data_IF_945813836048
#
_entry.id   IF_945813836048
#
_cell.length_a   1.000
_cell.length_b   1.000
_cell.length_c   1.000
_cell.angle_alpha   90.00
_cell.angle_beta   90.00
_cell.angle_gamma   90.00
#
_symmetry.space_group_name_H-M   'P 1'
#
loop_
_entity.id
_entity.type
_entity.pdbx_description
1 polymer ?
#
# COMPACT_ATOMS: atom_id res chain seq x y z
N UNK A 1 18.91 37.12 -6.80
CA UNK A 1 18.60 35.96 -7.89
C UNK A 1 16.88 35.33 -7.14
N UNK A 2 15.77 35.81 -7.42
CA UNK A 2 14.92 35.16 -6.20
C UNK A 2 14.57 33.76 -6.84
N UNK A 3 14.34 32.57 -6.24
CA UNK A 3 13.78 31.22 -6.64
C UNK A 3 12.67 30.97 -7.16
N UNK A 4 12.10 30.89 -8.06
CA UNK A 4 11.07 30.84 -9.07
C UNK A 4 9.52 30.66 -8.22
N UNK A 5 9.74 30.37 -7.01
CA UNK A 5 8.29 29.95 -6.22
C UNK A 5 8.48 31.16 -5.43
N UNK A 6 9.79 32.49 -4.85
CA UNK A 6 9.95 33.20 -4.55
C UNK A 6 8.75 34.35 -5.39
N UNK A 7 9.31 34.22 -7.07
CA UNK A 7 8.95 35.71 -7.73
C UNK A 7 7.60 34.94 -7.86
N UNK A 8 6.95 33.65 -7.94
CA UNK A 8 6.07 33.63 -8.20
C UNK A 8 4.68 33.88 -6.80
N UNK A 9 5.19 33.99 -6.02
CA UNK A 9 4.49 34.69 -4.67
C UNK A 9 4.49 35.78 -4.70
N UNK A 10 5.37 37.15 -5.34
CA UNK A 10 5.22 38.48 -5.40
C UNK A 10 4.96 39.07 -6.49
N UNK A 11 4.35 38.21 -7.74
CA UNK A 11 3.52 38.53 -8.32
C UNK A 11 2.00 38.36 -8.52
N UNK A 12 1.76 36.89 -7.52
CA UNK A 12 0.83 36.74 -6.95
C UNK A 12 0.24 38.27 -6.31
N UNK A 13 1.21 38.45 -5.39
CA UNK A 13 0.97 39.77 -4.53
C UNK A 13 0.50 41.27 -5.29
N UNK A 14 1.18 41.23 -6.35
CA UNK A 14 1.41 42.57 -6.95
C UNK A 14 -0.12 42.53 -8.06
N UNK A 15 -0.46 41.38 -8.52
CA UNK A 15 -2.21 41.13 -8.77
C UNK A 15 -2.93 41.65 -7.88
N UNK A 16 -3.22 41.04 -6.70
CA UNK A 16 -3.90 41.18 -5.36
C UNK A 16 -3.75 42.55 -5.35
N UNK A 17 -2.83 43.54 -5.35
CA UNK A 17 -2.34 44.94 -5.14
C UNK A 17 -3.11 45.83 -6.35
N UNK A 18 -2.30 45.31 -7.89
CA UNK A 18 -3.15 46.33 -8.44
C UNK A 18 -4.90 46.04 -8.76
N UNK A 19 -5.40 44.73 -8.63
CA UNK A 19 -6.99 44.87 -8.54
C UNK A 19 -7.29 45.64 -7.29
N UNK A 20 -6.93 45.34 -6.16
CA UNK A 20 -7.11 46.47 -4.89
C UNK A 20 -7.08 47.87 -5.36
N UNK A 21 -6.07 48.48 -5.99
CA UNK A 21 -5.81 49.63 -6.68
C UNK A 21 -7.07 50.12 -8.08
N UNK A 22 -7.10 49.32 -8.80
CA UNK A 22 -8.18 49.88 -10.04
C UNK A 22 -8.85 48.78 -10.59
N UNK A 23 -9.54 48.26 -9.21
CA UNK A 23 -11.02 47.09 -9.29
C UNK A 23 -11.37 46.44 -10.86
N UNK A 24 -9.83 46.72 -11.91
CA UNK A 24 -10.07 45.82 -13.15
C UNK A 24 -8.83 44.95 -13.55
N UNK A 25 -9.38 43.56 -14.36
CA UNK A 25 -8.58 42.08 -14.15
C UNK A 25 -8.41 42.70 -15.76
N UNK A 26 -8.83 43.73 -16.32
CA UNK A 26 -8.55 43.52 -17.95
C UNK A 26 -7.12 43.58 -18.33
N UNK A 27 -6.20 44.42 -17.72
CA UNK A 27 -5.18 44.26 -17.74
C UNK A 27 -4.02 43.02 -18.03
N UNK A 28 -4.22 42.60 -16.71
CA UNK A 28 -3.72 41.58 -16.56
C UNK A 28 -3.91 40.26 -17.28
N UNK A 29 -5.21 40.33 -18.27
CA UNK A 29 -5.89 39.60 -19.24
C UNK A 29 -5.13 39.91 -20.76
N UNK A 30 -4.68 40.67 -20.74
CA UNK A 30 -4.10 41.64 -21.65
C UNK A 30 -2.57 40.83 -21.80
N UNK A 31 -1.80 41.17 -20.61
CA UNK A 31 -0.36 40.94 -20.13
C UNK A 31 -0.14 39.43 -20.15
N UNK A 32 -1.16 38.30 -19.78
CA UNK A 32 -1.00 37.26 -20.19
C UNK A 32 -1.40 36.63 -21.16
N UNK A 33 -1.61 37.01 -21.69
CA UNK A 33 -1.39 36.70 -23.61
C UNK A 33 -0.53 36.67 -24.16
N UNK A 34 0.30 38.19 -24.16
CA UNK A 34 1.52 37.96 -24.47
C UNK A 34 2.59 37.27 -23.48
N UNK A 35 2.45 36.56 -22.26
CA UNK A 35 3.27 35.69 -21.49
C UNK A 35 3.19 34.15 -22.48
N UNK A 36 4.53 34.45 -22.79
CA UNK A 36 5.08 32.76 -23.69
C UNK A 36 4.75 31.52 -23.18
N UNK A 37 3.88 30.92 -23.22
CA UNK A 37 3.08 29.30 -22.65
C UNK A 37 4.89 28.47 -22.45
N UNK A 38 5.11 28.21 -21.92
CA UNK A 38 6.26 27.46 -21.85
C UNK A 38 5.96 26.27 -21.44
N UNK A 39 5.61 25.12 -22.57
CA UNK A 39 5.36 23.61 -22.43
C UNK A 39 5.93 23.48 -21.21
N UNK A 40 6.40 23.10 -20.23
CA UNK A 40 6.86 22.23 -19.45
C UNK A 40 7.90 21.46 -20.11
N UNK A 41 8.80 21.22 -20.58
CA UNK A 41 9.78 20.85 -21.10
C UNK A 41 9.75 19.63 -20.77
N UNK A 42 9.70 18.41 -20.75
CA UNK A 42 10.00 17.02 -20.05
C UNK A 42 11.03 16.80 -19.03
N UNK A 43 11.71 17.50 -18.56
CA UNK A 43 13.17 17.21 -18.28
C UNK A 43 13.17 18.57 -17.34
N UNK A 44 12.68 18.89 -16.59
CA UNK A 44 12.63 19.54 -14.53
C UNK A 44 12.17 18.78 -14.31
N UNK A 45 13.67 17.74 -14.54
CA UNK A 45 13.58 16.66 -12.56
C UNK A 45 13.91 17.56 -12.16
N UNK A 46 13.48 18.33 -10.88
CA UNK A 46 13.85 18.31 -9.56
C UNK A 46 14.41 17.38 -9.28
N UNK A 47 16.14 17.50 -8.66
CA UNK A 47 17.01 16.93 -8.32
C UNK A 47 16.82 16.88 -6.27
N UNK A 48 15.78 16.47 -6.60
CA UNK A 48 15.60 15.24 -4.99
C UNK A 48 16.93 15.18 -4.66
N UNK A 49 17.31 15.89 -3.19
CA UNK A 49 18.28 15.06 -2.50
C UNK A 49 17.98 13.49 -2.28
N UNK A 50 18.51 12.55 -3.34
CA UNK A 50 18.82 11.34 -3.07
C UNK A 50 19.16 10.67 -1.69
N UNK A 51 19.79 11.69 -0.68
CA UNK A 51 20.23 11.34 0.75
C UNK A 51 18.82 10.52 1.36
N UNK A 52 17.93 11.28 1.49
CA UNK A 52 16.70 10.64 2.07
C UNK A 52 15.61 10.50 1.13
N UNK A 53 15.27 9.15 1.28
CA UNK A 53 14.20 8.30 0.80
C UNK A 53 12.12 8.66 0.74
N UNK A 54 11.91 9.08 1.78
CA UNK A 54 10.63 9.42 2.62
C UNK A 54 10.39 10.77 2.68
N UNK A 55 9.80 11.39 1.79
CA UNK A 55 8.75 12.79 2.37
C UNK A 55 8.20 12.17 3.76
N UNK A 56 8.25 12.48 4.51
CA UNK A 56 7.53 12.32 6.04
C UNK A 56 6.76 13.55 6.32
N UNK A 57 5.49 13.70 6.73
CA UNK A 57 4.30 15.31 7.06
C UNK A 57 3.60 14.72 8.22
N UNK A 58 3.54 15.16 9.06
CA UNK A 58 2.13 14.98 10.21
C UNK A 58 1.91 16.07 11.00
N UNK A 59 0.64 16.09 11.34
CA UNK A 59 -0.36 16.96 11.85
C UNK A 59 -0.29 16.66 13.71
N UNK A 60 0.66 17.37 14.77
CA UNK A 60 0.64 17.47 16.05
C UNK A 60 -0.64 18.31 16.59
N UNK A 61 -1.64 17.90 16.82
CA UNK A 61 -2.30 18.23 17.88
C UNK A 61 -2.20 18.12 19.39
N UNK A 62 -2.79 19.45 20.25
CA UNK A 62 -2.02 19.35 21.11
C UNK A 62 -2.79 18.22 22.32
N UNK A 63 -2.32 17.49 23.09
CA UNK A 63 -3.15 16.99 24.20
C UNK A 63 -3.31 17.93 25.85
N UNK A 64 -2.00 18.59 25.90
CA UNK A 64 -1.75 19.03 27.49
C UNK A 64 -1.03 20.61 27.37
N UNK A 65 0.13 20.85 27.14
CA UNK A 65 1.26 21.87 26.70
C UNK A 65 0.98 22.12 25.45
N UNK A 66 1.04 23.62 25.30
CA UNK A 66 1.47 24.56 23.98
C UNK A 66 3.17 24.04 23.39
N UNK A 67 2.94 23.32 21.89
CA UNK A 67 4.01 22.76 21.30
C UNK A 67 5.02 23.94 21.30
N UNK A 68 6.41 23.79 21.77
CA UNK A 68 7.71 24.83 21.18
C UNK A 68 7.87 24.38 20.30
N UNK A 69 8.02 25.52 19.16
CA UNK A 69 8.13 24.99 18.08
C UNK A 69 9.46 24.99 17.76
N UNK A 70 10.38 25.85 18.33
CA UNK A 70 12.20 25.97 18.75
C UNK A 70 12.75 24.79 19.13
N UNK A 71 12.26 24.03 20.39
CA UNK A 71 12.27 22.73 20.83
C UNK A 71 12.19 21.68 19.87
N UNK A 72 11.26 22.02 19.40
CA UNK A 72 10.41 20.46 18.01
C UNK A 72 11.25 20.66 16.78
N UNK A 73 11.79 22.06 16.28
CA UNK A 73 12.96 22.14 15.19
C UNK A 73 14.01 21.49 15.57
N UNK A 74 14.50 22.02 16.62
CA UNK A 74 16.11 21.16 17.28
C UNK A 74 16.34 19.75 17.44
N UNK A 75 14.84 19.86 18.13
CA UNK A 75 15.02 17.97 17.81
C UNK A 75 14.92 17.43 16.69
N UNK A 76 14.43 17.64 15.72
CA UNK A 76 13.93 17.55 13.92
C UNK A 76 15.10 17.28 13.08
N UNK A 77 15.76 18.86 13.49
CA UNK A 77 16.96 19.15 12.70
C UNK A 77 18.12 18.32 12.13
N UNK A 78 18.09 17.05 13.07
CA UNK A 78 19.07 16.28 13.00
C UNK A 78 18.80 14.82 12.36
N UNK A 79 17.47 14.62 12.15
CA UNK A 79 16.57 13.68 11.74
C UNK A 79 15.95 13.44 10.74
N UNK A 80 17.34 14.66 9.47
CA UNK A 80 16.46 14.44 8.17
C UNK A 80 17.02 15.78 7.45
N UNK A 81 16.73 16.32 6.61
CA UNK A 81 16.39 17.86 5.60
C UNK A 81 15.10 18.36 5.03
N UNK A 82 15.18 19.43 5.09
CA UNK A 82 13.32 20.09 4.50
C UNK A 82 12.88 20.31 5.22
N UNK A 83 13.12 20.10 6.93
CA UNK A 83 12.35 20.56 7.80
C UNK A 83 11.79 21.97 8.13
N UNK A 84 9.98 21.39 7.59
CA UNK A 84 8.86 22.35 8.10
C UNK A 84 8.39 22.89 9.18
N UNK A 85 8.40 23.44 10.25
CA UNK A 85 7.58 23.26 11.18
C UNK A 85 6.71 24.22 11.15
N UNK A 86 5.21 24.21 10.94
CA UNK A 86 4.54 25.61 10.88
C UNK A 86 3.20 24.93 11.30
N UNK A 87 2.69 26.37 12.13
CA UNK A 87 1.36 26.19 12.66
C UNK A 87 1.10 27.35 13.90
N UNK A 88 0.08 26.77 14.86
CA UNK A 88 0.22 27.48 16.08
C UNK A 88 0.47 26.61 16.86
N UNK A 89 0.79 26.85 18.26
CA UNK A 89 1.24 26.22 19.36
C UNK A 89 -0.01 24.81 20.25
N UNK A 90 -0.87 24.96 19.04
CA UNK A 90 -2.13 23.91 19.47
C UNK A 90 -1.92 23.06 18.28
N UNK A 91 -1.38 23.14 17.04
CA UNK A 91 -2.09 22.58 15.67
C UNK A 91 -0.75 23.10 14.90
N UNK A 92 0.34 22.23 14.95
CA UNK A 92 1.46 22.23 14.40
C UNK A 92 1.28 21.28 13.08
N UNK A 93 1.97 21.85 11.73
CA UNK A 93 2.36 20.83 10.62
C UNK A 93 3.76 20.51 10.71
N UNK A 94 4.29 19.43 10.61
CA UNK A 94 5.61 18.87 10.60
C UNK A 94 5.79 18.51 8.53
N UNK A 95 6.74 18.99 8.21
CA UNK A 95 7.36 17.97 7.11
C UNK A 95 9.13 18.21 7.31
N UNK A 96 9.19 16.82 6.71
CA UNK A 96 10.72 16.37 6.97
C UNK A 96 11.15 15.13 6.04
N UNK A 97 11.74 15.50 5.03
CA UNK A 97 12.58 14.16 4.33
C UNK A 97 13.59 13.67 5.52
N UNK A 98 13.35 12.13 5.50
CA UNK A 98 14.03 11.04 6.44
C UNK A 98 14.61 10.13 5.58
N UNK A 99 14.67 8.89 6.01
CA UNK A 99 15.17 7.59 6.10
C UNK A 99 14.66 6.83 7.08
N UNK A 100 14.04 7.54 8.00
CA UNK A 100 12.84 6.52 8.94
C UNK A 100 11.85 7.45 9.21
N UNK A 101 10.55 7.66 8.73
CA UNK A 101 9.92 7.79 9.21
C UNK A 101 9.32 7.40 10.49
N UNK A 102 9.76 6.33 10.77
CA UNK A 102 8.95 5.81 12.19
C UNK A 102 9.28 6.61 13.65
N UNK A 103 10.53 7.30 13.44
CA UNK A 103 11.46 8.13 14.09
C UNK A 103 10.88 9.31 14.41
N UNK A 104 10.51 9.95 13.36
CA UNK A 104 10.10 10.93 13.21
C UNK A 104 8.38 11.49 13.54
N UNK A 105 7.87 10.35 13.34
CA UNK A 105 5.89 9.82 14.35
C UNK A 105 6.50 9.61 15.53
N UNK A 106 7.52 8.57 16.16
CA UNK A 106 7.42 8.81 17.25
C UNK A 106 7.88 10.17 18.44
N UNK A 107 8.97 10.79 17.44
CA UNK A 107 9.25 12.07 18.38
C UNK A 107 8.40 13.17 18.42
N UNK A 108 7.00 12.84 17.19
CA UNK A 108 5.82 13.94 17.16
C UNK A 108 4.81 14.10 18.31
N UNK A 109 4.96 12.21 18.28
CA UNK A 109 3.71 11.90 19.62
C UNK A 109 4.36 12.54 20.78
N UNK A 110 5.47 12.60 21.46
CA UNK A 110 6.02 13.13 22.35
C UNK A 110 5.41 14.70 22.86
N UNK A 111 5.25 15.21 21.57
CA UNK A 111 4.18 16.62 21.74
C UNK A 111 3.14 16.57 21.44
N UNK A 112 1.83 15.77 21.34
CA UNK A 112 0.68 15.64 21.15
C UNK A 112 -0.13 14.44 20.51
N UNK A 113 -0.83 14.38 19.83
CA UNK A 113 -1.25 13.48 19.33
C UNK A 113 -1.33 13.59 17.79
N UNK A 114 -1.10 12.87 17.07
CA UNK A 114 -1.15 12.99 15.28
C UNK A 114 -2.21 12.83 15.00
N UNK A 115 -2.27 13.20 13.68
CA UNK A 115 -3.07 13.09 12.56
C UNK A 115 -2.41 13.09 11.54
N UNK A 116 -2.98 12.75 9.94
CA UNK A 116 -2.79 12.95 8.75
C UNK A 116 -0.96 12.47 8.45
N UNK A 117 -0.76 11.04 9.28
CA UNK A 117 0.79 10.69 9.33
C UNK A 117 0.84 10.18 7.66
N UNK A 118 1.78 10.76 6.90
CA UNK A 118 2.45 10.55 5.68
C UNK A 118 3.95 10.08 5.53
N UNK A 119 4.40 9.33 4.86
CA UNK A 119 5.59 9.09 4.48
C UNK A 119 5.78 8.46 2.36
N UNK A 120 6.09 9.45 1.84
CA UNK A 120 6.10 8.96 0.59
C UNK A 120 7.66 8.51 -0.02
N UNK A 121 7.55 7.93 -0.99
CA UNK A 121 8.97 7.39 -1.38
C UNK A 121 9.23 8.24 -2.17
N UNK A 122 10.24 9.29 -2.38
CA UNK A 122 10.61 10.02 -3.09
C UNK A 122 10.98 9.23 -4.36
N UNK A 123 11.79 8.68 -4.01
CA UNK A 123 12.86 8.19 -4.96
C UNK A 123 12.24 7.38 -5.92
N UNK A 124 11.07 6.66 -5.16
CA UNK A 124 10.15 5.52 -6.49
C UNK A 124 9.37 6.80 -6.81
N UNK A 125 8.80 7.34 -6.82
CA UNK A 125 8.14 8.65 -7.08
C UNK A 125 9.05 8.75 -8.55
N UNK A 126 9.96 9.41 -8.31
CA UNK A 126 11.11 10.13 -9.50
C UNK A 126 11.28 8.64 -10.34
N UNK A 127 12.04 7.23 -9.92
CA UNK A 127 11.72 6.52 -10.49
C UNK A 127 10.86 6.17 -11.68
N UNK A 128 9.55 5.71 -10.84
CA UNK A 128 8.01 5.65 -11.44
C UNK A 128 8.18 7.14 -13.08
N UNK A 129 8.73 7.92 -12.66
CA UNK A 129 8.18 8.70 -13.82
C UNK A 129 9.50 8.31 -14.76
N UNK A 130 10.64 8.60 -14.23
CA UNK A 130 11.05 8.49 -15.49
C UNK A 130 11.65 6.98 -15.75
N UNK A 131 11.04 5.87 -15.50
CA UNK A 131 11.38 4.43 -16.11
C UNK A 131 9.53 4.09 -16.74
N UNK A 132 8.99 5.37 -16.44
CA UNK A 132 7.75 5.10 -17.44
C UNK A 132 7.37 4.11 -18.75
N UNK A 133 7.17 2.84 -18.62
CA UNK A 133 7.22 1.96 -19.57
C UNK A 133 5.28 1.81 -19.98
N UNK A 134 4.82 2.15 -19.54
CA UNK A 134 3.42 2.00 -19.79
C UNK A 134 2.15 2.67 -19.94
N UNK A 135 1.43 2.95 -20.47
CA UNK A 135 0.09 4.49 -20.47
C UNK A 135 -0.47 4.36 -19.08
N UNK A 136 -0.51 3.25 -18.65
CA UNK A 136 -1.76 2.64 -17.56
C UNK A 136 -0.75 2.22 -16.09
N UNK A 137 -1.16 3.04 -15.07
CA UNK A 137 -0.60 2.80 -14.26
C UNK A 137 -1.18 1.64 -13.20
N UNK A 138 -0.77 1.08 -12.59
CA UNK A 138 -1.18 -0.40 -11.66
C UNK A 138 -1.45 0.36 -10.31
N UNK A 139 -2.13 0.49 -9.61
CA UNK A 139 -2.09 1.03 -8.33
C UNK A 139 -2.86 -0.33 -7.29
N UNK A 140 -2.27 -0.60 -6.22
CA UNK A 140 -2.91 -1.13 -4.79
C UNK A 140 -2.71 -0.45 -3.69
N UNK A 141 -3.22 -1.70 -2.60
CA UNK A 141 -3.02 -1.09 -1.39
C UNK A 141 -1.99 -2.65 -0.66
N UNK A 142 -1.12 -2.12 0.26
CA UNK A 142 0.11 -2.75 0.98
C UNK A 142 -0.46 -4.19 1.69
N UNK A 143 -1.47 -4.72 0.96
CA UNK A 143 -1.90 -5.90 1.61
C UNK A 143 -1.82 -7.09 0.58
N UNK A 144 -1.39 -6.52 -1.13
CA UNK A 144 -0.66 -7.07 -1.85
C UNK A 144 0.81 -7.49 -1.45
N UNK A 145 0.46 -9.19 -1.00
CA UNK A 145 1.92 -9.24 -1.09
C UNK A 145 2.70 -9.90 -2.27
N UNK A 146 3.52 -9.36 -2.69
CA UNK A 146 4.61 -9.38 -3.87
C UNK A 146 6.05 -9.19 -3.32
N UNK A 147 7.22 -9.62 -4.10
CA UNK A 147 8.66 -9.27 -3.83
C UNK A 147 8.65 -8.00 -3.70
N UNK A 148 9.21 -6.96 -3.02
CA UNK A 148 9.72 -5.36 -3.30
C UNK A 148 9.91 -5.28 -4.59
N UNK A 149 10.97 -5.46 -5.08
CA UNK A 149 11.26 -5.82 -6.74
C UNK A 149 10.08 -5.93 -7.40
N UNK A 150 9.30 -6.57 -7.27
CA UNK A 150 8.51 -6.46 -8.27
C UNK A 150 7.55 -5.31 -8.39
N UNK A 151 7.80 -4.70 -7.30
CA UNK A 151 7.01 -3.38 -7.29
C UNK A 151 7.60 -2.68 -8.09
N UNK A 152 9.21 -2.11 -7.83
CA UNK A 152 9.95 -1.52 -8.50
C UNK A 152 9.42 -1.34 -10.37
N UNK A 153 9.72 -2.84 -10.63
CA UNK A 153 10.22 -3.50 -11.78
C UNK A 153 8.88 -3.48 -12.80
N UNK A 154 7.37 -3.37 -12.31
CA UNK A 154 6.21 -3.40 -13.25
C UNK A 154 5.93 -1.87 -12.75
N UNK A 155 6.62 -0.62 -12.24
CA UNK A 155 6.34 0.10 -11.75
C UNK A 155 4.84 0.10 -10.98
N UNK A 156 4.29 -0.97 -10.27
CA UNK A 156 2.90 -0.69 -9.39
C UNK A 156 3.12 0.14 -8.16
N UNK A 157 2.32 0.68 -7.81
CA UNK A 157 2.10 1.95 -7.24
C UNK A 157 1.42 1.49 -5.82
N UNK A 158 1.48 1.51 -4.98
CA UNK A 158 1.13 0.92 -3.20
C UNK A 158 0.18 2.36 -2.54
N UNK A 159 -0.73 2.20 -1.61
CA UNK A 159 -0.95 2.94 -0.70
C UNK A 159 -1.13 2.47 0.25
N UNK A 160 -0.40 2.72 2.10
CA UNK A 160 -0.34 1.72 2.87
C UNK A 160 -1.90 1.75 3.78
N UNK A 161 -1.60 0.41 4.17
CA UNK A 161 -2.88 0.35 4.73
C UNK A 161 -2.20 0.21 6.55
N UNK A 162 -2.92 1.37 7.38
CA UNK A 162 -2.64 1.36 8.40
C UNK A 162 -2.34 0.59 9.48
N UNK A 163 -1.73 0.30 10.69
CA UNK A 163 -1.21 -0.53 11.63
C UNK A 163 -1.49 0.16 13.00
N UNK A 164 -1.74 -0.38 13.73
CA UNK A 164 -2.06 0.36 14.95
C UNK A 164 -1.26 -0.65 16.49
N UNK A 165 -0.34 -0.27 16.87
CA UNK A 165 -0.57 -0.92 18.28
C UNK A 165 -1.05 0.08 19.93
N UNK A 166 -2.19 0.19 20.13
CA UNK A 166 -2.46 0.85 20.93
C UNK A 166 -2.44 2.44 20.50
N UNK A 167 -2.03 3.63 21.49
CA UNK A 167 -1.55 4.71 20.27
C UNK A 167 -0.54 5.02 19.46
N UNK A 168 0.14 4.18 19.21
CA UNK A 168 0.95 3.79 17.85
C UNK A 168 0.65 3.68 16.52
N UNK A 169 0.90 4.57 15.66
CA UNK A 169 0.09 4.22 14.71
C UNK A 169 1.19 4.23 13.25
N UNK A 170 1.55 2.97 12.49
CA UNK A 170 2.11 2.41 11.35
C UNK A 170 1.84 2.62 9.85
N UNK A 171 2.70 2.67 8.86
CA UNK A 171 2.10 3.00 7.66
C UNK A 171 2.88 1.59 7.10
N UNK A 172 2.26 0.38 6.43
CA UNK A 172 2.29 -1.10 6.05
C UNK A 172 3.11 -1.03 4.81
N UNK A 173 4.59 -1.72 5.14
CA UNK A 173 5.63 -1.44 4.25
C UNK A 173 6.25 -0.66 4.02
N UNK A 174 5.83 0.76 4.55
CA UNK A 174 6.65 1.64 4.74
C UNK A 174 7.83 2.16 6.01
N UNK A 175 6.81 2.63 6.98
CA UNK A 175 7.06 2.58 8.40
C UNK A 175 7.35 1.81 9.17
N UNK A 176 6.72 0.48 8.41
CA UNK A 176 6.60 -0.82 9.45
C UNK A 176 7.00 -2.24 8.57
N UNK A 177 7.95 -2.64 8.89
CA UNK A 177 8.41 -3.91 7.88
C UNK A 177 7.80 -5.14 8.76
N UNK A 178 6.99 -6.33 8.08
CA UNK A 178 6.95 -7.31 8.60
C UNK A 178 7.56 -7.89 9.85
N UNK A 179 8.97 -8.06 9.48
CA UNK A 179 9.93 -8.40 10.85
C UNK A 179 9.73 -7.40 12.19
N UNK A 180 9.61 -6.62 12.03
CA UNK A 180 9.47 -5.36 13.14
C UNK A 180 8.11 -4.94 13.75
N UNK A 181 6.68 -5.59 12.83
CA UNK A 181 5.86 -6.38 13.09
C UNK A 181 5.94 -7.37 14.21
N UNK A 182 6.47 -8.44 13.68
CA UNK A 182 6.42 -9.44 14.62
C UNK A 182 7.40 -9.37 16.06
N UNK A 183 8.16 -8.51 15.43
CA UNK A 183 8.99 -8.18 17.01
C UNK A 183 7.99 -7.17 17.76
N UNK A 184 7.35 -6.54 17.67
CA UNK A 184 6.45 -5.31 18.10
C UNK A 184 5.18 -6.51 18.90
N UNK A 185 4.82 -7.38 18.23
CA UNK A 185 3.68 -8.63 18.93
C UNK A 185 4.21 -9.37 19.67
N UNK A 186 5.56 -9.18 19.51
CA UNK A 186 6.39 -10.32 20.68
C UNK A 186 6.72 -9.50 22.66
N UNK A 187 6.97 -7.88 22.05
CA UNK A 187 7.22 -7.21 23.04
C UNK A 187 5.78 -6.44 23.51
N UNK A 188 4.64 -5.90 22.85
CA UNK A 188 3.27 -5.37 23.10
C UNK A 188 2.14 -6.33 23.89
N UNK A 189 1.60 -5.72 24.67
CA UNK A 189 0.95 -6.89 25.08
C UNK A 189 -0.67 -6.31 24.54
N UNK A 190 -1.06 -5.27 23.39
CA UNK A 190 -1.85 -5.08 23.34
C UNK A 190 -2.33 -5.56 21.69
N UNK A 191 -3.21 -6.11 21.33
CA UNK A 191 -3.54 -6.31 20.10
C UNK A 191 -3.58 -5.50 19.35
N UNK A 192 -3.01 -5.79 17.49
CA UNK A 192 -2.76 -5.03 16.74
C UNK A 192 -4.38 -4.47 16.33
N UNK A 193 -4.32 -3.33 15.93
CA UNK A 193 -5.58 -3.48 14.94
C UNK A 193 -5.08 -2.49 13.24
N UNK A 194 -6.34 -2.30 12.30
CA UNK A 194 -5.86 -1.96 10.79
C UNK A 194 -6.96 -1.19 11.17
N UNK A 195 -7.00 -0.13 10.21
CA UNK A 195 -7.53 0.66 9.39
C UNK A 195 -7.02 1.11 7.95
N UNK A 196 -8.54 1.19 6.95
CA UNK A 196 -8.02 1.41 6.09
C UNK A 196 -7.03 2.28 5.34
N UNK A 197 -6.67 3.00 4.40
CA UNK A 197 -5.94 4.11 3.90
C UNK A 197 -6.95 5.00 4.16
N UNK A 198 -6.62 6.51 4.29
CA UNK A 198 -7.52 7.66 4.18
C UNK A 198 -7.55 8.22 3.01
N UNK A 199 -8.53 8.87 3.17
CA UNK A 199 -9.03 9.86 1.95
C UNK A 199 -8.23 10.43 0.87
N UNK A 200 -7.30 11.28 1.70
CA UNK A 200 -6.56 11.81 1.44
C UNK A 200 -5.20 11.00 1.05
N UNK A 201 -5.27 9.86 1.38
CA UNK A 201 -4.10 8.75 0.83
C UNK A 201 -4.08 8.29 -0.38
N UNK A 202 -5.37 8.26 -0.38
CA UNK A 202 -5.75 7.81 -2.23
C UNK A 202 -5.87 9.03 -3.03
N UNK A 203 -6.56 9.90 -2.51
CA UNK A 203 -6.72 11.84 -3.30
C UNK A 203 -5.13 11.89 -3.61
N UNK A 204 -4.01 11.79 -3.28
CA UNK A 204 -3.40 12.60 -3.29
C UNK A 204 -2.37 11.82 -4.58
N UNK A 205 -2.37 9.65 -4.31
CA UNK A 205 -2.06 9.49 -5.25
C UNK A 205 -2.49 9.43 -6.52
N UNK A 206 -3.69 9.40 -6.87
CA UNK A 206 -4.65 9.50 -7.86
C UNK A 206 -4.22 11.05 -8.47
N UNK A 207 -4.01 12.13 -7.91
CA UNK A 207 -3.51 13.13 -8.30
C UNK A 207 -1.92 13.34 -9.03
N UNK A 208 -1.15 12.42 -8.15
CA UNK A 208 0.05 12.31 -8.90
C UNK A 208 0.24 11.51 -10.26
N UNK A 209 -0.49 10.72 -10.29
CA UNK A 209 -0.69 9.73 -10.96
C UNK A 209 -1.15 9.98 -12.35
N UNK A 210 -2.40 11.07 -12.29
CA UNK A 210 -3.19 11.63 -13.46
C UNK A 210 -2.34 12.24 -13.86
N UNK A 211 -1.03 13.17 -13.56
CA UNK A 211 -0.32 14.24 -14.31
C UNK A 211 0.85 13.27 -14.92
N UNK A 212 0.68 11.97 -15.34
CA UNK A 212 1.44 11.24 -15.40
C UNK A 212 1.82 9.88 -16.04
N UNK A 213 0.01 9.40 -16.06
CA UNK A 213 -0.76 8.20 -16.97
C UNK A 213 -2.15 8.63 -17.32
N UNK A 214 -2.26 8.13 -18.48
CA UNK A 214 -3.27 8.54 -19.31
C UNK A 214 -4.54 7.69 -18.14
N UNK A 215 -4.23 6.62 -18.31
CA UNK A 215 -5.32 5.55 -17.22
C UNK A 215 -4.86 5.32 -16.16
N UNK A 216 -5.51 5.07 -14.82
CA UNK A 216 -4.94 4.18 -13.72
C UNK A 216 -5.95 2.79 -13.43
N UNK A 217 -5.53 1.83 -13.00
CA UNK A 217 -6.85 0.94 -12.58
C UNK A 217 -5.87 0.40 -11.15
N UNK A 218 -6.85 0.99 -10.11
CA UNK A 218 -6.89 0.29 -9.00
C UNK A 218 -7.51 -0.41 -8.32
N UNK A 219 -6.71 -2.01 -8.00
CA UNK A 219 -6.75 -3.04 -7.95
C UNK A 219 -6.74 -3.53 -5.86
N UNK A 220 -8.02 -3.53 -5.38
CA UNK A 220 -8.09 -3.57 -3.97
C UNK A 220 -8.41 -4.59 -3.15
N UNK A 221 -8.29 -4.95 -2.03
CA UNK A 221 -8.89 -5.76 -1.18
C UNK A 221 -10.27 -6.08 -0.94
N UNK A 222 -10.77 -6.63 -0.32
CA UNK A 222 -12.50 -6.84 -0.76
C UNK A 222 -13.22 -6.12 0.36
N UNK A 223 -14.04 -5.30 -0.60
CA UNK A 223 -14.97 -4.50 0.20
C UNK A 223 -15.87 -4.97 1.71
N UNK A 224 -16.06 -6.10 1.67
CA UNK A 224 -16.76 -7.05 2.41
C UNK A 224 -15.86 -7.72 4.06
N UNK A 225 -14.46 -6.92 4.18
CA UNK A 225 -13.34 -6.91 4.70
C UNK A 225 -12.71 -6.30 5.04
N UNK A 226 -13.12 -4.43 4.31
CA UNK A 226 -12.07 -3.91 4.57
C UNK A 226 -12.65 -2.29 3.67
N UNK A 227 -12.98 -1.00 4.14
CA UNK A 227 -13.46 0.20 3.31
C UNK A 227 -12.62 0.62 2.68
N UNK A 228 -11.51 -0.24 2.03
CA UNK A 228 -10.42 0.41 1.26
C UNK A 228 -10.75 0.87 -0.08
N UNK A 229 -11.85 -0.09 -1.19
CA UNK A 229 -12.28 -0.16 -2.17
C UNK A 229 -13.16 1.08 -2.26
N UNK A 230 -14.45 1.78 -1.32
CA UNK A 230 -14.89 2.71 -1.22
C UNK A 230 -14.63 4.00 -1.09
N UNK A 231 -13.62 4.08 0.05
CA UNK A 231 -12.88 5.27 0.15
C UNK A 231 -12.02 5.88 -1.06
N UNK A 232 -11.50 4.57 -1.82
CA UNK A 232 -10.75 4.85 -3.31
C UNK A 232 -11.22 5.19 -4.23
N UNK A 233 -12.49 4.50 -4.37
CA UNK A 233 -13.33 4.94 -5.58
C UNK A 233 -14.03 6.35 -5.16
N UNK A 234 -14.57 6.70 -3.88
CA UNK A 234 -14.46 7.90 -3.80
C UNK A 234 -13.31 9.16 -4.21
N UNK A 235 -12.59 8.92 -3.76
CA UNK A 235 -10.97 10.08 -4.29
C UNK A 235 -10.84 9.59 -5.51
N UNK A 236 -11.12 8.84 -6.20
CA UNK A 236 -10.94 8.43 -7.95
C UNK A 236 -12.32 9.48 -8.30
N UNK A 237 -13.25 9.56 -8.03
CA UNK A 237 -14.29 10.34 -8.40
C UNK A 237 -13.60 12.09 -8.39
N UNK A 238 -13.29 12.52 -7.50
CA UNK A 238 -12.93 13.79 -6.93
C UNK A 238 -11.44 14.24 -7.90
N UNK A 239 -11.01 13.33 -8.80
CA UNK A 239 -10.15 13.69 -9.86
C UNK A 239 -10.90 13.96 -11.00
N UNK A 240 -11.99 13.49 -11.26
CA UNK A 240 -12.84 14.46 -12.07
C UNK A 240 -12.36 13.69 -13.83
N UNK A 241 -12.26 14.40 -14.47
CA UNK A 241 -11.62 14.08 -16.17
C UNK A 241 -10.11 13.97 -16.56
N UNK A 242 -9.71 14.12 -15.09
CA UNK A 242 -7.73 14.48 -15.70
C UNK A 242 -7.32 12.97 -16.18
N UNK A 243 -7.62 11.95 -15.75
CA UNK A 243 -7.34 10.73 -15.97
C UNK A 243 -8.71 9.85 -15.70
N UNK A 244 -8.67 8.06 -16.60
CA UNK A 244 -9.46 7.53 -16.83
C UNK A 244 -9.21 6.60 -15.67
N UNK A 245 -10.11 5.96 -14.33
CA UNK A 245 -9.50 5.71 -12.99
C UNK A 245 -11.13 4.55 -12.73
N UNK A 246 -10.01 3.39 -13.19
CA UNK A 246 -10.91 2.77 -12.50
C UNK A 246 -10.27 1.72 -11.45
N UNK A 247 -11.20 1.48 -10.55
CA UNK A 247 -11.24 1.05 -9.05
C UNK A 247 -12.06 -0.25 -9.22
N UNK A 248 -10.99 -1.28 -8.84
CA UNK A 248 -11.73 -2.69 -9.10
C UNK A 248 -11.48 -3.18 -7.35
N UNK A 249 -12.81 -4.12 -6.85
CA UNK A 249 -12.47 -5.07 -6.03
C UNK A 249 -12.26 -6.39 -6.45
N UNK A 250 -11.01 -7.12 -6.07
CA UNK A 250 -10.41 -8.24 -6.78
C UNK A 250 -10.64 -9.62 -5.68
N UNK A 251 -11.83 -9.73 -4.98
CA UNK A 251 -12.05 -10.48 -4.16
C UNK A 251 -10.77 -11.17 -3.66
N UNK A 252 -9.97 -10.88 -3.65
CA UNK A 252 -8.67 -11.69 -2.92
C UNK A 252 -7.20 -10.66 -1.67
N UNK A 253 -6.88 -10.83 -1.38
CA UNK A 253 -5.70 -10.13 -0.46
C UNK A 253 -4.16 -11.10 -0.33
N UNK A 254 -3.42 -10.28 -0.14
CA UNK A 254 -2.08 -10.78 0.53
C UNK A 254 -1.56 -11.60 -1.19
N UNK A 255 -1.34 -12.83 -1.12
CA UNK A 255 -0.38 -13.60 -2.39
C UNK A 255 -1.83 -13.74 -3.55
N UNK A 256 -2.64 -14.27 -3.13
CA UNK A 256 -3.44 -13.73 -4.63
C UNK A 256 -3.61 -12.27 -4.53
N UNK A 257 -3.89 -11.26 -3.98
CA UNK A 257 -4.21 -9.73 -4.34
C UNK A 257 -2.67 -9.60 -5.53
N UNK A 258 -1.36 -9.97 -4.64
CA UNK A 258 -0.37 -9.98 -5.21
C UNK A 258 -0.19 -10.52 -6.89
N UNK A 259 -0.65 -11.75 -7.18
CA UNK A 259 -0.92 -12.79 -8.36
C UNK A 259 -1.46 -11.83 -9.42
N UNK A 260 -2.86 -11.16 -8.75
CA UNK A 260 -3.53 -10.54 -9.90
C UNK A 260 -2.92 -9.24 -10.23
N UNK A 261 -1.61 -8.79 -9.46
CA UNK A 261 -1.51 -7.01 -9.24
C UNK A 261 -0.30 -7.05 -10.29
N UNK A 262 0.34 -8.29 -10.23
CA UNK A 262 1.18 -8.53 -11.03
C UNK A 262 0.87 -8.59 -12.83
N UNK A 263 0.17 -9.69 -12.66
CA UNK A 263 -0.53 -9.93 -14.25
C UNK A 263 -1.28 -8.66 -14.58
N UNK A 264 -2.23 -7.69 -14.03
CA UNK A 264 -2.28 -6.65 -14.70
C UNK A 264 -1.18 -5.56 -15.09
N UNK A 265 -0.22 -5.59 -14.24
CA UNK A 265 1.49 -4.85 -14.26
C UNK A 265 1.81 -5.31 -15.58
N UNK A 266 1.93 -6.71 -15.80
CA UNK A 266 2.55 -6.98 -17.20
C UNK A 266 1.70 -6.78 -17.86
N UNK A 267 0.85 -6.68 -17.88
CA UNK A 267 -0.57 -6.58 -19.34
C UNK A 267 -0.46 -5.39 -19.50
N UNK A 268 -0.34 -4.08 -18.58
CA UNK A 268 0.09 -2.85 -18.63
C UNK A 268 1.34 -2.58 -19.19
N UNK A 269 2.76 -3.30 -19.21
CA UNK A 269 3.72 -3.30 -19.84
C UNK A 269 3.92 -3.73 -21.28
N UNK A 270 2.84 -4.59 -21.57
CA UNK A 270 2.49 -5.06 -22.74
C UNK A 270 2.18 -4.24 -23.57
N UNK A 271 1.65 -3.43 -23.25
CA UNK A 271 0.79 -2.22 -23.18
C UNK A 271 -0.26 -2.20 -24.23
N UNK A 272 -0.86 -3.06 -23.85
CA UNK A 272 -2.65 -3.55 -23.75
C UNK A 272 -3.56 -1.87 -22.67
N UNK A 273 -4.59 -2.06 -23.74
CA UNK A 273 -5.40 -0.66 -22.99
C UNK A 273 -5.95 -0.45 -22.09
N UNK A 274 -6.54 -0.32 -21.03
CA UNK A 274 -7.19 0.16 -19.72
C UNK A 274 -8.42 -0.89 -20.06
N UNK A 275 -9.04 -0.85 -20.96
CA UNK A 275 -10.28 -1.93 -21.17
C UNK A 275 -10.10 -3.14 -21.63
N UNK A 276 -8.54 -3.91 -21.84
CA UNK A 276 -8.40 -5.04 -22.11
C UNK A 276 -7.45 -5.36 -20.81
N UNK A 277 -6.88 -4.46 -20.31
CA UNK A 277 -6.39 -5.21 -18.86
C UNK A 277 -7.56 -5.27 -18.05
N UNK A 278 -8.28 -4.55 -17.84
CA UNK A 278 -9.85 -4.52 -17.09
C UNK A 278 -10.25 -6.21 -17.26
N UNK A 279 -10.37 -6.31 -18.12
CA UNK A 279 -11.12 -7.47 -19.45
C UNK A 279 -10.25 -8.97 -18.69
N UNK A 280 -9.08 -8.94 -18.87
CA UNK A 280 -7.93 -9.51 -18.30
C UNK A 280 -7.81 -9.98 -17.34
N UNK A 281 -7.96 -8.56 -15.92
CA UNK A 281 -7.98 -9.32 -14.92
C UNK A 281 -9.52 -9.87 -14.40
N UNK A 282 -10.58 -9.44 -15.11
CA UNK A 282 -11.83 -9.80 -14.61
C UNK A 282 -11.53 -11.38 -15.07
N UNK A 283 -10.86 -11.95 -15.94
CA UNK A 283 -10.68 -13.54 -15.91
C UNK A 283 -9.28 -14.12 -15.95
N UNK A 284 -8.80 -13.47 -14.71
CA UNK A 284 -8.03 -14.04 -13.67
C UNK A 284 -8.09 -14.46 -12.13
N UNK A 285 -9.32 -13.27 -12.09
CA UNK A 285 -9.58 -13.66 -10.65
C UNK A 285 -10.09 -14.69 -10.45
N UNK A 286 -11.21 -15.48 -11.08
CA UNK A 286 -11.61 -17.03 -10.72
C UNK A 286 -10.58 -18.23 -10.97
N UNK A 287 -9.65 -17.66 -11.85
CA UNK A 287 -8.52 -18.67 -11.95
C UNK A 287 -7.25 -18.40 -10.70
N UNK A 288 -7.28 -17.48 -9.83
CA UNK A 288 -6.88 -17.10 -8.69
C UNK A 288 -7.06 -17.85 -7.37
N UNK A 289 -6.31 -18.75 -6.38
CA UNK A 289 -7.03 -18.94 -5.24
C UNK A 289 -5.81 -18.76 -3.76
N UNK A 290 -6.54 -18.31 -3.00
CA UNK A 290 -5.70 -17.89 -1.73
C UNK A 290 -6.28 -18.88 -0.57
N UNK A 291 -5.48 -19.64 -0.29
CA UNK A 291 -5.16 -20.63 1.38
C UNK A 291 -4.75 -20.25 2.50
N UNK A 292 -4.94 -19.97 3.27
CA UNK A 292 -3.97 -19.73 4.61
C UNK A 292 -4.42 -20.44 5.79
N UNK A 293 -3.70 -21.17 6.16
CA UNK A 293 -3.64 -21.89 7.40
C UNK A 293 -3.31 -21.21 8.67
N UNK A 294 -4.06 -20.85 9.41
CA UNK A 294 -4.16 -20.18 10.47
C UNK A 294 -3.95 -20.80 11.63
N UNK A 295 -2.98 -20.51 12.60
CA UNK A 295 -2.94 -21.67 14.14
C UNK A 295 -3.37 -20.77 15.28
N UNK A 296 -3.75 -19.61 14.84
CA UNK A 296 -3.89 -18.29 16.09
C UNK A 296 -5.10 -17.75 15.73
N UNK A 297 -6.56 -18.50 15.85
CA UNK A 297 -7.76 -17.99 15.42
C UNK A 297 -8.20 -17.09 16.84
N UNK A 298 -7.45 -16.63 17.67
CA UNK A 298 -8.33 -14.82 18.34
C UNK A 298 -7.35 -14.14 17.93
N UNK A 299 -6.86 -13.97 16.82
CA UNK A 299 -6.33 -12.91 16.16
C UNK A 299 -7.52 -12.41 14.88
N UNK A 300 -7.94 -13.88 14.02
CA UNK A 300 -9.11 -13.26 12.82
C UNK A 300 -10.50 -13.34 14.18
N UNK A 301 -10.78 -13.41 15.07
CA UNK A 301 -11.64 -13.20 15.45
C UNK A 301 -11.69 -11.42 16.36
N UNK A 302 -10.61 -11.26 17.25
CA UNK A 302 -10.20 -10.44 17.48
C UNK A 302 -10.64 -8.98 16.50
N UNK A 303 -9.77 -9.62 15.10
CA UNK A 303 -10.19 -8.55 14.28
C UNK A 303 -10.99 -8.26 13.11
N UNK A 304 -12.48 -9.31 14.11
CA UNK A 304 -13.68 -9.32 13.46
C UNK A 304 -13.81 -9.90 11.80
N UNK A 305 -12.47 -10.36 11.49
CA UNK A 305 -12.50 -10.60 9.53
C UNK A 305 -13.22 -12.19 9.16
N UNK A 306 -13.53 -12.99 10.45
CA UNK A 306 -14.09 -13.90 10.63
C UNK A 306 -15.52 -14.18 12.24
N UNK A 307 -16.55 -13.82 11.26
CA UNK A 307 -17.62 -14.31 12.54
C UNK A 307 -17.87 -15.59 12.86
N UNK A 308 -17.31 -16.46 14.00
CA UNK A 308 -16.98 -17.52 14.02
C UNK A 308 -18.13 -17.53 15.66
N UNK A 309 -19.72 -18.06 15.64
CA UNK A 309 -20.56 -17.51 16.45
C UNK A 309 -20.34 -18.70 17.45
N UNK A 310 -19.34 -19.51 17.49
CA UNK A 310 -18.69 -20.77 18.53
C UNK A 310 -17.64 -20.36 19.62
N UNK A 311 -18.06 -19.93 20.75
CA UNK A 311 -16.86 -19.90 21.75
C UNK A 311 -16.58 -21.59 21.86
N UNK A 312 -17.03 -22.46 21.78
CA UNK A 312 -16.16 -23.37 21.97
C UNK A 312 -15.54 -24.19 20.76
N UNK A 313 -14.97 -23.02 19.55
CA UNK A 313 -13.96 -23.40 18.60
C UNK A 313 -12.61 -22.79 19.06
N UNK A 314 -12.59 -21.93 20.19
CA UNK A 314 -11.44 -21.33 20.84
C UNK A 314 -10.63 -22.21 21.77
N UNK A 315 -10.87 -23.29 22.28
CA UNK A 315 -10.58 -23.93 23.49
C UNK A 315 -10.12 -25.25 23.22
N UNK A 316 -10.02 -25.93 21.98
CA UNK A 316 -9.91 -27.17 21.28
C UNK A 316 -8.73 -27.70 20.79
N UNK A 317 -7.65 -28.31 21.42
CA UNK A 317 -6.64 -28.89 21.03
C UNK A 317 -5.94 -28.59 19.65
N UNK A 318 -4.53 -27.93 19.25
CA UNK A 318 -3.66 -27.40 18.53
C UNK A 318 -4.14 -27.63 17.23
N UNK A 319 -5.66 -27.21 16.75
CA UNK A 319 -5.87 -27.31 15.40
C UNK A 319 -5.35 -25.90 14.59
N UNK A 320 -5.17 -26.00 13.24
CA UNK A 320 -5.07 -25.25 12.48
C UNK A 320 -6.37 -24.87 11.36
N UNK A 321 -6.58 -24.47 11.40
CA UNK A 321 -7.73 -23.76 10.26
C UNK A 321 -7.44 -23.09 9.14
N UNK A 322 -7.79 -23.40 8.18
CA UNK A 322 -7.37 -23.29 6.62
C UNK A 322 -8.67 -22.46 5.96
N UNK A 323 -8.30 -21.06 5.69
CA UNK A 323 -9.55 -20.37 5.12
C UNK A 323 -9.11 -19.88 4.02
N UNK A 324 -10.11 -19.24 3.41
CA UNK A 324 -10.17 -18.32 1.67
C UNK A 324 -10.55 -17.59 1.63
N UNK A 325 -11.06 -16.70 0.48
CA UNK A 325 -12.18 -16.09 0.05
C UNK A 325 -13.39 -16.96 -0.46
N UNK A 326 -14.43 -16.61 -0.33
CA UNK A 326 -15.56 -16.82 -0.98
C UNK A 326 -15.63 -15.60 -2.53
N UNK A 327 -16.85 -16.50 -3.53
CA UNK A 327 -17.16 -15.23 -4.32
C UNK A 327 -17.50 -13.65 -4.00
N UNK A 328 -17.82 -13.86 -2.48
CA UNK A 328 -18.14 -12.69 -2.33
C UNK A 328 -17.22 -11.92 -1.87
N UNK A 329 -15.76 -12.31 -1.59
CA UNK A 329 -14.23 -11.71 -1.02
C UNK A 329 -14.45 -12.08 0.25
N UNK A 330 -15.41 -12.95 0.96
CA UNK A 330 -15.67 -13.04 2.83
C UNK A 330 -14.66 -13.96 2.60
N UNK A 331 -14.21 -13.69 4.17
CA UNK A 331 -13.01 -15.24 4.42
C UNK A 331 -14.22 -16.12 5.09
N UNK A 332 -13.86 -17.64 4.58
CA UNK A 332 -14.47 -18.57 5.17
C UNK A 332 -13.52 -19.80 5.22
N UNK A 333 -14.07 -20.53 6.18
CA UNK A 333 -13.55 -22.01 6.66
C UNK A 333 -13.38 -22.99 4.90
N UNK A 334 -12.43 -23.16 5.18
CA UNK A 334 -11.78 -24.16 3.51
C UNK A 334 -11.78 -25.56 4.31
N UNK A 335 -11.32 -25.82 5.39
CA UNK A 335 -10.84 -26.77 5.98
C UNK A 335 -10.14 -26.71 7.31
N UNK A 336 -9.87 -28.03 7.92
CA UNK A 336 -9.13 -28.10 9.51
C UNK A 336 -7.44 -28.73 9.27
N UNK A 337 -6.67 -28.63 9.96
CA UNK A 337 -5.63 -29.22 9.95
C UNK A 337 -5.18 -29.78 11.39
N UNK A 338 -5.50 -31.10 11.55
CA UNK A 338 -4.38 -31.34 13.19
C UNK A 338 -3.07 -30.74 13.13
N UNK A 339 -2.79 -30.39 14.65
CA UNK A 339 -1.76 -29.54 14.68
C UNK A 339 -1.32 -28.12 14.13
N UNK A 340 -0.38 -27.98 14.98
CA UNK A 340 0.52 -26.31 14.44
C UNK A 340 1.73 -26.77 13.51
N UNK A 341 2.49 -27.77 13.39
CA UNK A 341 3.48 -28.50 13.42
C UNK A 341 3.15 -29.11 11.38
N UNK A 342 3.79 -29.01 10.69
CA UNK A 342 3.91 -29.84 9.36
C UNK A 342 3.31 -28.45 8.80
N UNK A 343 2.57 -27.86 8.45
CA UNK A 343 1.76 -26.85 7.94
C UNK A 343 2.58 -26.91 6.35
N UNK A 344 3.83 -27.16 6.02
CA UNK A 344 4.24 -27.12 5.10
C UNK A 344 3.73 -28.17 4.12
N UNK A 345 3.81 -29.34 4.61
CA UNK A 345 3.31 -30.74 3.89
C UNK A 345 2.04 -30.71 4.11
N UNK A 346 1.14 -29.96 4.84
CA UNK A 346 -0.60 -29.92 4.36
C UNK A 346 -0.56 -29.31 3.78
N UNK A 347 -0.12 -27.91 3.47
CA UNK A 347 -0.16 -27.34 2.15
C UNK A 347 -0.08 -27.68 0.82
N UNK A 348 1.09 -27.98 0.84
CA UNK A 348 1.51 -28.85 -0.23
C UNK A 348 0.30 -29.64 -1.18
N UNK A 349 -0.24 -30.83 0.58
CA UNK A 349 -1.04 -31.51 -0.63
C UNK A 349 -2.55 -31.06 -0.92
N UNK A 350 -2.78 -29.94 -0.38
CA UNK A 350 -3.59 -28.96 -0.38
C UNK A 350 -3.54 -28.04 -1.54
N UNK A 351 -2.37 -27.51 -2.14
CA UNK A 351 -1.89 -27.00 -3.56
C UNK A 351 -1.57 -28.59 -4.48
N UNK A 352 -1.73 -29.24 -4.43
CA UNK A 352 -1.66 -30.35 -5.50
C UNK A 352 -3.13 -30.82 -5.60
N UNK A 353 -3.90 -30.81 -4.77
CA UNK A 353 -5.81 -30.95 -4.83
C UNK A 353 -5.90 -29.89 -5.84
N UNK A 354 -5.84 -28.63 -6.01
CA UNK A 354 -5.91 -27.80 -6.99
C UNK A 354 -5.01 -27.16 -8.30
N UNK A 355 -3.94 -28.06 -8.40
CA UNK A 355 -3.04 -27.81 -9.37
C UNK A 355 -4.00 -28.63 -10.74
N UNK A 356 -4.74 -28.85 -11.57
CA UNK A 356 -4.60 -29.84 -12.61
C UNK A 356 -3.08 -30.39 -13.74
N UNK A 357 -3.35 -31.34 -13.96
CA UNK A 357 -1.62 -31.92 -14.59
C UNK A 357 -1.46 -31.22 -15.60
N UNK A 358 -2.07 -30.78 -16.39
CA UNK A 358 -2.06 -29.76 -17.80
C UNK A 358 -1.93 -28.52 -18.05
N UNK A 359 -2.05 -27.65 -16.65
CA UNK A 359 -1.94 -26.39 -16.12
C UNK A 359 -0.60 -26.35 -15.81
N UNK A 360 -0.62 -24.74 -16.48
CA UNK A 360 0.86 -24.13 -15.54
C UNK A 360 0.63 -23.09 -14.69
N UNK A 361 1.33 -22.93 -13.76
CA UNK A 361 0.65 -22.06 -12.33
C UNK A 361 1.63 -20.97 -12.11
N UNK A 362 1.20 -19.60 -11.34
CA UNK A 362 2.43 -18.81 -10.89
C UNK A 362 1.46 -19.04 -9.17
N UNK A 363 2.59 -18.90 -8.39
CA UNK A 363 2.84 -19.70 -6.69
C UNK A 363 3.08 -18.33 -6.52
N UNK A 364 2.53 -17.79 -5.33
CA UNK A 364 3.08 -17.27 -3.92
C UNK A 364 3.11 -17.73 -2.64
N UNK A 365 4.00 -17.85 -2.22
CA UNK A 365 4.13 -18.78 -0.36
C UNK A 365 4.16 -17.65 0.16
N UNK A 366 3.48 -17.03 1.75
CA UNK A 366 3.66 -15.91 2.31
C UNK A 366 3.32 -16.51 4.11
N UNK A 367 4.58 -16.07 4.63
CA UNK A 367 4.25 -16.66 5.44
C UNK A 367 4.37 -15.31 7.32
N UNK A 368 4.26 -15.77 7.92
CA UNK A 368 3.84 -14.66 9.44
C UNK A 368 4.77 -15.71 10.38
N UNK A 369 6.21 -15.07 10.24
CA UNK A 369 7.08 -15.74 11.26
C UNK A 369 7.34 -17.27 11.07
N UNK A 370 7.46 -17.49 9.84
CA UNK A 370 7.39 -19.38 9.23
C UNK A 370 8.14 -19.35 8.36
N UNK A 371 9.47 -18.49 7.91
CA UNK A 371 9.94 -18.19 6.65
C UNK A 371 10.54 -19.88 6.85
N UNK A 372 10.96 -20.87 7.31
CA UNK A 372 11.65 -22.27 7.37
C UNK A 372 10.63 -23.47 6.83
N UNK A 373 9.18 -22.89 7.22
CA UNK A 373 7.95 -23.88 6.63
C UNK A 373 7.55 -23.14 5.33
N UNK A 374 8.05 -22.10 5.10
CA UNK A 374 8.22 -21.34 3.76
C UNK A 374 8.58 -22.27 2.72
N UNK A 375 9.76 -21.93 2.71
CA UNK A 375 10.89 -22.89 2.25
C UNK A 375 10.35 -23.85 1.93
N UNK A 376 10.14 -25.00 2.97
CA UNK A 376 9.95 -26.26 2.64
C UNK A 376 9.09 -26.72 1.85
N UNK A 377 7.77 -25.91 2.11
CA UNK A 377 6.70 -26.01 0.63
C UNK A 377 6.98 -25.65 -0.61
N UNK A 378 8.13 -24.68 -0.97
CA UNK A 378 8.65 -24.40 -1.78
C UNK A 378 9.37 -25.41 -2.23
N UNK A 379 9.98 -26.03 -1.58
CA UNK A 379 11.01 -27.11 -1.65
C UNK A 379 10.13 -28.14 -2.32
N UNK A 380 9.29 -28.83 -1.84
CA UNK A 380 8.38 -29.93 -2.08
C UNK A 380 7.63 -29.42 -3.39
N UNK A 381 7.30 -28.26 -3.75
CA UNK A 381 6.17 -27.82 -5.30
C UNK A 381 7.53 -28.00 -6.01
N UNK A 382 9.25 -27.48 -5.78
CA UNK A 382 9.45 -27.55 -7.20
C UNK A 382 9.95 -29.12 -7.35
N UNK A 383 10.02 -29.94 -5.97
CA UNK A 383 10.76 -31.40 -6.32
C UNK A 383 9.53 -31.98 -7.39
N UNK A 384 8.49 -31.93 -7.18
CA UNK A 384 7.43 -33.00 -7.55
C UNK A 384 6.95 -31.90 -8.60
N UNK A 385 6.55 -30.47 -8.52
CA UNK A 385 5.59 -29.70 -9.91
C UNK A 385 7.14 -28.85 -11.32
N UNK A 386 7.42 -29.10 -10.66
CA UNK A 386 9.23 -27.64 -11.32
C UNK A 386 8.15 -27.66 -12.84
N UNK A 387 7.22 -28.79 -13.28
CA UNK A 387 7.19 -28.40 -15.05
C UNK A 387 5.95 -27.70 -15.52
N UNK A 388 4.66 -27.69 -14.21
CA UNK A 388 4.09 -27.03 -13.96
C UNK A 388 4.03 -25.45 -13.17
N UNK A 389 5.32 -25.08 -13.08
CA UNK A 389 5.31 -23.69 -12.11
C UNK A 389 6.21 -22.56 -13.05
N UNK A 390 5.51 -21.40 -12.92
CA UNK A 390 6.03 -20.32 -14.15
C UNK A 390 7.13 -20.10 -13.26
N UNK A 391 6.37 -19.05 -12.22
CA UNK A 391 7.04 -18.56 -10.90
C UNK A 391 6.34 -18.50 -9.63
N UNK A 392 7.77 -19.00 -8.71
CA UNK A 392 7.45 -19.09 -7.11
C UNK A 392 7.76 -18.56 -6.55
N UNK A 393 7.10 -17.62 -5.33
CA UNK A 393 7.49 -16.16 -4.52
C UNK A 393 7.63 -16.85 -3.18
N UNK A 394 8.53 -16.87 -2.17
CA UNK A 394 8.52 -16.95 -0.94
C UNK A 394 8.45 -15.45 -0.48
N UNK A 395 7.75 -14.86 0.52
CA UNK A 395 7.64 -13.53 1.00
C UNK A 395 6.80 -13.19 2.47
N UNK A 396 7.20 -12.66 3.10
CA UNK A 396 6.36 -12.24 4.71
C UNK A 396 5.49 -11.35 4.37
N UNK A 397 4.19 -12.21 5.20
CA UNK A 397 2.91 -11.06 5.43
C UNK A 397 3.26 -10.06 5.88
N UNK A 398 2.37 -9.47 4.66
CA UNK A 398 2.25 -7.79 5.46
C UNK A 398 1.80 -7.49 6.85
N UNK A 399 2.51 -6.35 7.17
CA UNK A 399 1.90 -5.93 8.62
C UNK A 399 0.22 -6.29 9.31
N UNK A 400 -0.38 -5.40 7.80
CA UNK A 400 -1.35 -5.41 8.15
C UNK A 400 -2.40 -6.53 8.19
N UNK A 401 -2.38 -7.31 7.10
CA UNK A 401 -2.80 -8.76 7.37
C UNK A 401 -2.39 -9.93 8.34
N UNK A 402 -1.02 -9.64 8.92
CA UNK A 402 -0.84 -10.13 10.16
C UNK A 402 -1.43 -10.12 11.23
N UNK A 403 -1.74 -8.68 11.25
CA UNK A 403 -2.62 -8.12 12.44
C UNK A 403 -3.87 -9.05 12.50
N UNK A 404 -4.49 -9.36 11.36
CA UNK A 404 -5.48 -10.32 11.51
C UNK A 404 -5.17 -11.91 11.75
N UNK A 405 -4.32 -12.46 11.12
CA UNK A 405 -3.96 -14.08 10.21
C UNK A 405 -3.33 -14.38 11.94
N UNK A 406 -2.61 -13.54 12.78
CA UNK A 406 -1.99 -13.88 13.59
C UNK A 406 -0.08 -14.34 13.44
N UNK A 407 0.24 -15.10 14.55
CA UNK A 407 2.00 -15.16 13.88
C UNK A 407 1.63 -16.79 13.75
N UNK A 408 2.99 -17.17 13.13
CA UNK A 408 2.64 -18.37 12.74
C UNK A 408 1.41 -19.31 11.63
N UNK A 409 1.27 -18.17 10.97
CA UNK A 409 0.60 -18.26 9.86
C UNK A 409 1.46 -18.63 8.71
N UNK A 410 0.28 -19.64 7.68
CA UNK A 410 1.25 -19.84 6.75
C UNK A 410 0.46 -19.98 5.32
N UNK A 411 0.30 -19.51 4.60
CA UNK A 411 -0.48 -19.05 3.06
C UNK A 411 0.18 -19.52 1.45
N UNK A 412 -0.78 -19.64 0.80
CA UNK A 412 -0.37 -19.90 -0.65
C UNK A 412 -1.29 -19.51 -1.54
N UNK A 413 -1.30 -18.43 -2.68
CA UNK A 413 -1.79 -17.92 -3.42
C UNK A 413 -1.15 -19.37 -4.82
N UNK A 414 -2.15 -19.42 -5.71
CA UNK A 414 -2.09 -20.44 -6.76
C UNK A 414 -3.22 -19.72 -7.69
N UNK A 415 -2.42 -19.45 -8.41
CA UNK A 415 -2.81 -18.33 -9.98
C UNK A 415 -3.09 -19.34 -11.06
N UNK A 416 -3.76 -19.77 -12.01
CA UNK A 416 -2.87 -20.52 -13.49
C UNK A 416 -2.69 -19.56 -14.23
N UNK A 417 -1.94 -20.27 -14.96
CA UNK A 417 -0.55 -18.93 -15.66
C UNK A 417 -1.60 -18.57 -17.18
N UNK A 418 -2.09 -17.68 -17.56
CA UNK A 418 -2.62 -17.28 -18.73
C UNK A 418 -1.31 -16.38 -19.20
N UNK A 419 -1.25 -17.04 -20.59
CA UNK A 419 0.12 -15.67 -21.39
C UNK A 419 -1.08 -14.36 -21.58
N UNK A 420 -0.31 -13.19 -21.39
CA UNK A 420 -0.84 -11.87 -21.62
C UNK A 420 -0.91 -11.40 -23.42
N UNK A 421 -0.68 -12.34 -24.16
CA UNK A 421 -0.86 -12.26 -25.60
C UNK A 421 -0.38 -13.41 -25.88
#
# INVERSE_FOLDING_TARGET
MVDAGAQGFVEFLNGIYAFVQTGSIKQLQEELNDIPIIEANEAMVHEIDDRYRFCTECLININEKPIDHDLLRETLDEMGNSLIVAGSAIKTKIHIHTNDPTAIFSVCREYGNLSGEKADDMIRQQQSYINRKAQVAILTDSSADLPPEIFSKYNIHVVPIVVNFGNQTYLDKVSMTAEEFHQALQKETIHPTTSQPSFGDFHRQYQYLSTHFDAIIALHIPRVVSGTVSVSEKAAEKIGNRAKIAVLDIGQTSAGQGLIVLYAAEAAVAGLSQEKIIAAVKAIIPKTQFFAAIPRLDFLVKGGRLSIRSQKIMDFLKLTLVVKHDETGKVRFSRLFFGKENLAKKLFRLTKSKMEKNKIYRLAVVHADRVQEAKKLVALLKEKYKKQIDQIFILPCCASLAAHAGPGALAIGIQEYVPIV
#
